data_IF_193786367769
#
_entry.id   IF_193786367769
#
_cell.length_a   1.000
_cell.length_b   1.000
_cell.length_c   1.000
_cell.angle_alpha   90.00
_cell.angle_beta   90.00
_cell.angle_gamma   90.00
#
_symmetry.space_group_name_H-M   'P 1'
#
loop_
_entity.id
_entity.type
_entity.pdbx_description
1 polymer ?
#
# COMPACT_ATOMS: atom_id res chain seq x y z
N UNK A 1 -20.22 4.52 29.85
CA UNK A 1 -18.16 4.39 30.08
C UNK A 1 -18.45 6.36 29.54
N UNK A 2 -16.91 6.44 30.12
CA UNK A 2 -16.02 7.54 30.37
C UNK A 2 -15.92 8.01 28.97
N UNK A 3 -16.09 9.01 28.15
CA UNK A 3 -15.76 9.71 26.87
C UNK A 3 -14.39 9.26 26.23
N UNK A 4 -13.08 9.28 27.30
CA UNK A 4 -12.05 9.23 27.05
C UNK A 4 -11.65 7.97 27.16
N UNK A 5 -12.34 6.60 27.74
CA UNK A 5 -12.23 5.45 27.82
C UNK A 5 -12.85 4.60 26.33
N UNK A 6 -13.95 5.06 25.50
CA UNK A 6 -14.13 4.99 24.23
C UNK A 6 -12.86 5.41 23.69
N UNK A 7 -12.93 6.39 23.53
CA UNK A 7 -11.60 7.36 22.58
C UNK A 7 -10.88 6.02 22.69
N UNK A 8 -9.76 5.95 23.74
CA UNK A 8 -8.54 5.17 23.76
C UNK A 8 -8.87 3.52 23.84
N UNK A 9 -10.11 3.06 23.56
CA UNK A 9 -10.27 1.88 23.12
C UNK A 9 -9.90 1.46 21.61
N UNK A 10 -10.84 2.77 21.24
CA UNK A 10 -10.90 3.00 19.57
C UNK A 10 -9.19 3.40 19.15
N UNK A 11 -8.77 3.94 19.67
CA UNK A 11 -7.51 3.89 18.93
C UNK A 11 -6.58 2.68 19.06
N UNK A 12 -6.79 2.36 20.36
CA UNK A 12 -6.14 0.36 21.01
C UNK A 12 -6.60 -0.54 19.99
N UNK A 13 -7.77 -0.51 19.55
CA UNK A 13 -8.62 -1.55 18.40
C UNK A 13 -7.68 -1.32 16.93
N UNK A 14 -7.89 0.27 16.43
CA UNK A 14 -6.99 0.61 15.33
C UNK A 14 -5.58 0.01 15.07
N UNK A 15 -5.08 0.52 16.02
CA UNK A 15 -3.58 0.00 16.05
C UNK A 15 -3.29 -1.96 16.30
N UNK A 16 -4.46 -2.15 17.37
CA UNK A 16 -3.86 -3.78 17.36
C UNK A 16 -4.57 -4.28 15.87
N UNK A 17 -5.54 -3.75 15.09
CA UNK A 17 -6.03 -4.09 13.88
C UNK A 17 -4.91 -4.02 12.86
N UNK A 18 -4.71 -3.15 12.39
CA UNK A 18 -3.10 -2.62 11.67
C UNK A 18 -2.33 -3.63 11.97
N UNK A 19 -1.67 -3.73 13.29
CA UNK A 19 -0.18 -4.09 13.32
C UNK A 19 -1.04 -5.74 13.43
N UNK A 20 -2.00 -6.74 13.59
CA UNK A 20 -2.37 -7.89 12.88
C UNK A 20 -2.68 -7.96 11.81
N UNK A 21 -3.08 -7.06 10.57
CA UNK A 21 -2.91 -6.92 9.62
C UNK A 21 -1.81 -6.98 8.77
N UNK A 22 -1.18 -6.23 8.99
CA UNK A 22 0.08 -5.43 8.21
C UNK A 22 1.48 -6.35 8.91
N UNK A 23 1.23 -6.87 10.47
CA UNK A 23 2.81 -7.65 11.26
C UNK A 23 2.63 -9.11 10.57
N UNK A 24 3.74 -9.67 11.54
CA UNK A 24 3.88 -11.13 11.16
C UNK A 24 2.64 -12.08 10.81
N UNK A 25 1.43 -11.87 11.59
CA UNK A 25 0.41 -12.66 11.59
C UNK A 25 -0.27 -12.46 10.14
N UNK A 26 -0.49 -11.56 9.84
CA UNK A 26 -1.37 -10.78 8.54
C UNK A 26 -0.46 -10.75 7.23
N UNK A 27 1.01 -10.82 7.13
CA UNK A 27 1.63 -10.44 6.22
C UNK A 27 1.22 -9.94 4.53
N UNK A 28 0.12 -9.09 4.88
CA UNK A 28 -0.32 -8.98 3.69
C UNK A 28 0.34 -8.37 2.24
N UNK A 29 1.34 -7.40 2.77
CA UNK A 29 2.00 -6.32 2.06
C UNK A 29 3.02 -7.72 1.33
N UNK A 30 4.03 -8.65 2.23
CA UNK A 30 4.70 -9.57 1.60
C UNK A 30 3.89 -10.71 0.86
N UNK A 31 2.82 -10.70 0.99
CA UNK A 31 1.91 -11.68 0.14
C UNK A 31 1.42 -11.04 -1.51
N UNK A 32 1.42 -10.18 -1.26
CA UNK A 32 0.97 -9.33 -2.81
C UNK A 32 1.98 -9.23 -3.25
N UNK A 33 2.89 -9.43 -3.05
CA UNK A 33 4.54 -8.64 -3.47
C UNK A 33 5.04 -9.89 -3.99
N UNK A 34 5.06 -10.94 -3.11
CA UNK A 34 5.21 -12.48 -3.82
C UNK A 34 4.71 -12.84 -4.84
N UNK A 35 3.32 -13.04 -5.03
CA UNK A 35 2.71 -12.74 -5.74
C UNK A 35 2.81 -12.57 -6.55
N UNK A 36 3.44 -11.10 -7.08
CA UNK A 36 3.41 -10.57 -8.07
C UNK A 36 4.69 -10.58 -8.92
N UNK A 37 6.03 -11.32 -7.92
CA UNK A 37 7.14 -11.51 -8.31
C UNK A 37 6.64 -13.04 -8.90
N UNK A 38 6.23 -13.47 -8.36
CA UNK A 38 5.74 -14.80 -9.19
C UNK A 38 5.00 -14.96 -10.77
N UNK A 39 3.86 -14.50 -10.27
CA UNK A 39 3.23 -13.85 -11.73
C UNK A 39 4.02 -13.33 -12.85
N UNK A 40 5.24 -12.36 -12.24
CA UNK A 40 5.98 -11.65 -13.30
C UNK A 40 6.99 -12.51 -13.54
N UNK A 41 7.22 -13.81 -12.87
CA UNK A 41 8.28 -14.90 -13.36
C UNK A 41 8.01 -15.93 -13.82
N UNK A 42 6.41 -16.02 -14.04
CA UNK A 42 6.31 -17.14 -14.69
C UNK A 42 6.03 -16.33 -16.21
N UNK A 43 5.25 -15.17 -16.48
CA UNK A 43 5.21 -14.10 -17.97
C UNK A 43 6.76 -14.74 -18.25
N UNK A 44 7.89 -14.14 -17.55
CA UNK A 44 9.13 -13.99 -18.31
C UNK A 44 9.63 -15.52 -18.47
N UNK A 45 9.20 -16.82 -18.11
CA UNK A 45 9.20 -17.95 -18.38
C UNK A 45 8.75 -18.19 -19.73
N UNK A 46 7.48 -17.98 -19.96
CA UNK A 46 6.81 -17.99 -21.14
C UNK A 46 6.92 -17.54 -22.26
N UNK A 47 7.97 -16.17 -22.06
CA UNK A 47 8.63 -15.44 -22.84
C UNK A 47 10.03 -15.78 -23.17
N UNK A 48 10.80 -17.04 -22.34
CA UNK A 48 11.53 -17.61 -22.56
C UNK A 48 12.98 -16.66 -22.15
N UNK A 49 12.87 -15.99 -21.38
CA UNK A 49 12.86 -14.74 -20.34
C UNK A 49 13.78 -14.85 -19.26
N UNK A 50 14.20 -16.34 -19.37
CA UNK A 50 14.97 -16.91 -17.89
C UNK A 50 16.18 -16.01 -17.19
N UNK A 51 16.55 -15.52 -18.05
CA UNK A 51 18.13 -14.62 -17.49
C UNK A 51 17.44 -13.36 -17.01
N UNK A 52 16.51 -12.64 -17.26
CA UNK A 52 15.80 -11.54 -16.43
C UNK A 52 14.60 -11.50 -15.18
N UNK A 53 15.20 -11.10 -14.30
CA UNK A 53 15.02 -11.28 -12.62
C UNK A 53 13.92 -9.95 -12.52
N UNK A 54 12.81 -10.17 -12.41
CA UNK A 54 12.08 -9.16 -11.87
C UNK A 54 11.84 -9.08 -10.31
N UNK A 55 11.76 -7.86 -9.80
CA UNK A 55 11.79 -7.62 -8.24
C UNK A 55 10.68 -6.56 -8.11
N UNK A 56 10.06 -6.69 -6.95
CA UNK A 56 9.12 -5.81 -6.74
C UNK A 56 9.85 -3.93 -5.28
N UNK A 57 9.60 -3.41 -5.65
CA UNK A 57 10.16 -2.36 -4.53
C UNK A 57 8.83 -2.87 -3.65
N UNK A 58 9.80 -2.07 -2.35
CA UNK A 58 9.31 -2.44 -0.95
C UNK A 58 8.52 -1.13 -0.12
N UNK A 59 8.02 -0.08 -1.10
CA UNK A 59 7.50 0.81 -1.17
C UNK A 59 5.50 1.05 -0.87
N UNK A 60 5.34 0.81 0.33
CA UNK A 60 3.32 1.07 0.15
C UNK A 60 2.69 1.79 -0.89
N UNK A 61 3.32 3.09 -1.31
CA UNK A 61 2.87 3.85 -1.57
C UNK A 61 2.95 4.19 -3.39
N UNK A 62 4.37 2.84 -3.71
CA UNK A 62 4.87 2.48 -5.02
C UNK A 62 5.01 1.21 -5.72
N UNK A 63 3.85 0.91 -6.40
CA UNK A 63 3.97 -0.15 -7.14
C UNK A 63 4.55 -0.47 -8.15
N UNK A 64 5.98 -0.52 -8.13
CA UNK A 64 7.08 -0.13 -9.30
C UNK A 64 7.71 -2.09 -9.16
N UNK A 65 7.32 -2.43 -10.22
CA UNK A 65 8.55 -3.68 -10.97
C UNK A 65 9.88 -3.45 -11.33
N UNK A 66 11.00 -3.56 -10.62
CA UNK A 66 12.42 -3.34 -11.46
C UNK A 66 12.35 -5.09 -12.44
N UNK A 67 13.55 -4.67 -13.35
CA UNK A 67 14.14 -5.94 -13.88
C UNK A 67 15.36 -5.73 -14.30
N UNK A 68 15.57 -6.99 -14.04
CA UNK A 68 17.40 -7.12 -14.04
C UNK A 68 17.94 -8.04 -14.95
N UNK A 69 18.84 -7.97 -16.21
CA UNK A 69 19.28 -8.94 -17.06
C UNK A 69 19.52 -8.45 -18.09
N UNK A 70 20.08 -9.12 -18.89
CA UNK A 70 20.64 -8.67 -20.47
C UNK A 70 19.00 -8.69 -21.11
N UNK A 71 19.23 -7.52 -22.10
CA UNK A 71 17.99 -7.65 -22.83
C UNK A 71 18.24 -6.40 -23.92
N UNK A 72 18.01 -6.43 -25.12
CA UNK A 72 17.99 -5.66 -25.66
C UNK A 72 16.76 -4.53 -26.03
N UNK A 73 17.19 -3.20 -26.50
CA UNK A 73 16.41 -1.96 -26.54
C UNK A 73 14.81 -2.47 -26.58
N UNK A 74 14.27 -3.10 -27.72
CA UNK A 74 13.26 -3.75 -28.02
C UNK A 74 12.73 -4.81 -27.00
N UNK A 75 13.25 -6.05 -26.44
CA UNK A 75 12.72 -6.55 -25.40
C UNK A 75 12.58 -5.97 -24.34
N UNK A 76 13.03 -4.69 -23.95
CA UNK A 76 13.24 -3.98 -22.81
C UNK A 76 11.69 -3.09 -22.79
N UNK A 77 11.76 -2.65 -24.01
CA UNK A 77 10.26 -1.83 -24.20
C UNK A 77 9.00 -2.93 -24.39
N UNK A 78 9.06 -3.94 -24.94
CA UNK A 78 8.12 -4.64 -24.81
C UNK A 78 7.84 -5.47 -23.49
N UNK A 79 8.92 -6.10 -22.54
CA UNK A 79 8.45 -6.95 -21.61
C UNK A 79 8.06 -5.72 -20.66
N UNK A 80 8.43 -4.42 -20.52
CA UNK A 80 8.33 -3.81 -20.18
C UNK A 80 6.49 -3.60 -20.33
N UNK A 81 6.01 -3.13 -21.26
CA UNK A 81 4.83 -3.07 -21.92
C UNK A 81 3.78 -4.21 -21.37
N UNK A 82 4.05 -5.61 -21.57
CA UNK A 82 3.22 -6.69 -21.13
C UNK A 82 3.38 -6.89 -19.51
N UNK A 83 4.32 -6.73 -18.70
CA UNK A 83 4.39 -6.75 -17.50
C UNK A 83 3.73 -5.39 -16.59
N UNK A 84 3.42 -4.49 -17.64
CA UNK A 84 2.54 -3.04 -16.80
C UNK A 84 1.31 -3.48 -17.22
N UNK A 85 0.81 -5.22 -18.19
CA UNK A 85 -0.53 -5.42 -17.64
C UNK A 85 -1.13 -6.13 -16.39
N UNK A 86 -0.15 -6.32 -15.41
CA UNK A 86 -0.62 -6.73 -14.56
C UNK A 86 -0.75 -6.39 -13.38
N UNK A 87 -2.27 -6.19 -13.02
CA UNK A 87 -3.08 -5.52 -12.61
C UNK A 87 -1.97 -4.63 -11.45
N UNK A 88 -1.48 -5.49 -10.31
CA UNK A 88 -0.69 -4.73 -9.13
C UNK A 88 0.22 -4.40 -9.34
N UNK A 89 0.45 -3.81 -10.83
CA UNK A 89 2.27 -3.23 -11.15
C UNK A 89 1.50 -1.89 -11.78
N UNK A 90 1.89 -0.84 -11.43
CA UNK A 90 1.95 0.18 -12.28
C UNK A 90 3.00 1.05 -12.63
N UNK A 91 4.18 1.33 -12.47
CA UNK A 91 5.21 0.94 -13.49
C UNK A 91 6.16 -0.42 -13.52
N UNK A 92 6.89 -0.19 -14.60
CA UNK A 92 8.19 -1.25 -14.79
C UNK A 92 9.78 -0.44 -15.26
N UNK A 93 10.59 -0.61 -14.12
CA UNK A 93 11.52 0.03 -14.86
C UNK A 93 12.92 -0.76 -14.74
N UNK A 94 14.05 -0.85 -15.59
CA UNK A 94 15.35 -1.63 -15.45
C UNK A 94 16.30 -1.12 -14.58
N UNK A 95 16.88 -1.99 -14.36
CA UNK A 95 17.93 -1.79 -13.49
C UNK A 95 19.49 -1.30 -14.16
N UNK A 96 19.99 -0.31 -14.14
CA UNK A 96 21.49 -0.29 -14.41
C UNK A 96 22.34 -0.90 -13.92
N UNK A 97 23.13 -1.78 -14.84
CA UNK A 97 24.00 -2.22 -14.62
C UNK A 97 24.77 -1.91 -13.37
N UNK A 98 25.08 -2.67 -11.93
CA UNK A 98 25.93 -1.87 -11.15
C UNK A 98 24.77 -2.00 -9.60
N UNK A 99 23.37 -1.54 -9.93
CA UNK A 99 22.49 -1.11 -8.83
C UNK A 99 22.10 -2.72 -8.30
N UNK A 100 22.53 -2.90 -6.90
CA UNK A 100 22.36 -4.38 -6.36
C UNK A 100 21.14 -3.92 -5.57
N UNK A 101 20.76 -2.67 -5.23
CA UNK A 101 19.54 -2.15 -4.01
C UNK A 101 19.03 -1.12 -4.87
N UNK A 102 17.46 -1.90 -5.41
CA UNK A 102 16.47 -0.27 -5.89
C UNK A 102 15.43 -0.37 -4.48
N UNK A 103 15.79 0.08 -3.49
CA UNK A 103 15.35 0.60 -2.38
C UNK A 103 15.26 2.13 -2.30
N UNK A 104 13.86 2.43 -3.05
CA UNK A 104 13.34 3.21 -2.37
C UNK A 104 12.96 3.10 -0.35
N UNK A 105 14.22 3.92 -0.33
CA UNK A 105 13.99 3.28 1.53
C UNK A 105 12.86 4.12 1.94
N UNK A 106 11.84 3.34 2.26
CA UNK A 106 10.38 4.13 2.87
C UNK A 106 11.16 5.07 4.27
N UNK A 107 10.59 5.90 4.28
CA UNK A 107 11.41 6.91 5.44
C UNK A 107 10.85 6.22 7.14
N UNK A 108 9.76 5.37 6.69
CA UNK A 108 9.49 4.71 7.90
C UNK A 108 9.39 3.01 7.86
N UNK A 109 9.88 2.17 8.55
CA UNK A 109 8.85 1.22 7.95
C UNK A 109 7.65 0.93 8.06
N UNK A 110 7.51 -0.19 6.74
CA UNK A 110 6.01 -0.37 6.20
C UNK A 110 4.67 -0.24 7.35
N UNK A 111 5.35 -1.30 8.46
CA UNK A 111 4.13 -1.25 10.01
C UNK A 111 3.78 0.18 10.52
N UNK A 112 4.74 1.08 10.59
CA UNK A 112 4.61 2.49 11.21
C UNK A 112 3.33 2.88 10.24
N UNK A 113 3.58 3.36 8.44
CA UNK A 113 3.01 3.84 7.75
C UNK A 113 1.64 3.57 7.64
N UNK A 114 1.16 2.24 7.85
CA UNK A 114 0.39 1.85 7.94
C UNK A 114 -0.47 1.86 8.99
N UNK A 115 0.15 1.93 10.53
CA UNK A 115 -0.46 2.31 11.40
C UNK A 115 -1.11 3.93 11.85
N UNK A 116 -0.22 4.67 11.18
CA UNK A 116 -0.16 6.49 10.87
C UNK A 116 -1.42 6.48 9.92
N UNK A 117 -1.22 5.58 9.13
CA UNK A 117 -2.85 6.22 8.15
C UNK A 117 -4.31 5.53 8.66
N UNK A 118 -4.11 4.03 9.40
CA UNK A 118 -4.57 3.84 10.03
C UNK A 118 -5.51 4.74 11.27
N UNK A 119 -4.62 5.45 11.82
CA UNK A 119 -4.94 6.14 13.19
C UNK A 119 -5.82 7.52 12.37
N UNK A 120 -5.01 8.35 11.42
CA UNK A 120 -5.53 9.44 10.59
C UNK A 120 -6.53 9.18 9.62
N UNK A 121 -7.00 7.99 9.68
CA UNK A 121 -8.14 7.80 9.09
C UNK A 121 -9.63 7.62 10.13
N UNK A 122 -9.06 6.67 10.96
CA UNK A 122 -10.00 6.76 12.71
C UNK A 122 -10.49 8.66 13.12
N UNK A 123 -9.30 9.11 12.91
CA UNK A 123 -9.26 10.59 13.36
C UNK A 123 -10.45 11.11 12.38
N UNK A 124 -10.48 11.26 11.06
CA UNK A 124 -11.30 12.21 9.91
C UNK A 124 -12.54 11.05 10.29
N UNK A 125 -12.75 10.18 10.62
CA UNK A 125 -13.92 9.26 11.04
C UNK A 125 -14.76 10.43 12.49
N UNK A 126 -13.52 10.46 13.49
CA UNK A 126 -14.54 10.99 14.64
C UNK A 126 -14.49 12.25 14.15
N UNK A 127 -14.11 13.06 13.11
CA UNK A 127 -14.18 14.37 12.69
C UNK A 127 -15.46 14.69 11.45
N UNK A 128 -15.50 13.70 10.78
CA UNK A 128 -17.01 13.44 10.22
C UNK A 128 -18.14 13.45 11.07
N UNK A 129 -18.25 12.19 12.29
CA UNK A 129 -19.12 11.92 13.10
C UNK A 129 -19.66 13.15 14.06
N UNK A 130 -18.73 13.55 14.88
CA UNK A 130 -18.88 15.00 15.50
C UNK A 130 -19.54 15.72 14.34
N UNK A 131 -18.93 16.30 13.31
CA UNK A 131 -19.67 17.36 12.39
C UNK A 131 -21.16 16.62 12.02
N UNK A 132 -21.72 15.49 11.49
CA UNK A 132 -23.02 14.87 11.35
C UNK A 132 -23.64 15.06 12.71
N UNK A 133 -23.36 15.11 13.85
CA UNK A 133 -24.22 14.77 14.79
C UNK A 133 -24.66 16.65 15.65
N UNK A 134 -23.09 17.67 15.51
CA UNK A 134 -23.48 18.87 15.28
C UNK A 134 -24.69 19.22 14.24
N UNK A 135 -24.63 18.73 13.34
CA UNK A 135 -25.52 19.32 11.92
C UNK A 135 -27.17 18.94 11.93
N UNK A 136 -27.05 17.34 12.44
CA UNK A 136 -28.71 16.99 13.11
C UNK A 136 -28.98 17.57 14.62
N UNK A 137 -28.31 18.28 15.06
CA UNK A 137 -28.76 19.23 16.21
C UNK A 137 -29.17 20.36 16.01
N UNK A 138 -28.37 20.85 15.06
CA UNK A 138 -29.06 22.38 14.47
C UNK A 138 -30.08 22.09 13.22
N UNK A 139 -30.40 20.68 12.91
CA UNK A 139 -32.01 20.57 12.23
C UNK A 139 -32.78 20.47 13.05
N UNK A 140 -32.68 20.17 13.95
CA UNK A 140 -33.45 19.55 15.12
C UNK A 140 -33.93 20.90 16.07
N UNK A 141 -33.17 22.07 15.90
CA UNK A 141 -33.77 23.49 16.96
C UNK A 141 -34.24 24.03 15.51
N UNK A 142 -35.43 23.87 15.36
CA UNK A 142 -35.75 25.26 14.18
C UNK A 142 -35.95 26.50 15.02
N UNK A 143 -36.67 26.17 16.28
CA UNK A 143 -37.36 27.65 16.30
C UNK A 143 -36.33 28.63 17.40
N UNK A 144 -35.35 28.59 16.98
CA UNK A 144 -33.98 29.59 18.08
C UNK A 144 -34.02 31.38 17.42
N UNK A 145 -34.84 31.43 16.72
CA UNK A 145 -35.49 32.66 15.97
C UNK A 145 -36.80 33.32 16.29
N UNK A 146 -37.61 33.24 17.49
CA UNK A 146 -38.42 33.76 17.73
C UNK A 146 -38.52 34.36 18.94
#
# INVERSE_FOLDING_TARGET
MKPRIALLLGILLTITTAALWHGPVGNAGARIVSETETVARINLEYFEMEEITPFMERDPLVRRLWLTGEADDFQRRELARILKGIETIEDVQWVQPGVRTVRGEPLLPLIVEAELLGLAGFGLGLILGYALVRLRRRQRDPNRYI
#
